data_IF_989160291123
#
_entry.id   IF_989160291123
#
_cell.length_a   1.000
_cell.length_b   1.000
_cell.length_c   1.000
_cell.angle_alpha   90.00
_cell.angle_beta   90.00
_cell.angle_gamma   90.00
#
_symmetry.space_group_name_H-M   'P 1'
#
loop_
_entity.id
_entity.type
_entity.pdbx_description
1 polymer ?
#
# COMPACT_ATOMS: atom_id res chain seq x y z
N UNK A 1 2.31 -13.01 28.29
CA UNK A 1 3.31 -13.66 28.97
C UNK A 1 3.84 -14.34 27.93
N UNK A 2 5.74 -14.46 28.44
CA UNK A 2 6.64 -14.60 27.33
C UNK A 2 7.33 -15.84 27.99
N UNK A 3 7.99 -16.97 27.57
CA UNK A 3 8.64 -17.36 27.84
C UNK A 3 10.13 -17.68 28.14
N UNK A 4 10.85 -16.04 27.93
CA UNK A 4 11.61 -15.70 28.13
C UNK A 4 11.78 -15.31 29.60
N UNK A 5 13.20 -15.99 30.59
CA UNK A 5 13.12 -15.73 31.89
C UNK A 5 13.35 -14.51 31.92
N UNK A 6 12.80 -13.84 33.77
CA UNK A 6 13.36 -12.22 33.73
C UNK A 6 14.42 -12.15 33.82
N UNK A 7 15.20 -12.86 34.04
CA UNK A 7 16.62 -12.94 34.36
C UNK A 7 17.56 -12.40 32.92
N UNK A 8 16.93 -12.33 31.66
CA UNK A 8 17.43 -11.61 30.70
C UNK A 8 16.46 -11.10 29.42
N UNK A 9 15.31 -10.16 30.26
CA UNK A 9 14.48 -9.39 29.52
C UNK A 9 14.25 -8.01 30.72
N UNK A 10 15.55 -6.90 30.51
CA UNK A 10 15.08 -6.11 31.47
C UNK A 10 13.71 -5.43 30.83
N UNK A 11 13.28 -4.43 31.81
CA UNK A 11 12.31 -3.30 31.53
C UNK A 11 12.34 -3.02 29.87
N UNK A 12 13.76 -2.19 29.85
CA UNK A 12 14.02 -1.54 28.49
C UNK A 12 13.42 -2.29 27.27
N UNK A 13 14.33 -3.61 27.03
CA UNK A 13 13.90 -4.95 26.41
C UNK A 13 12.46 -4.90 26.08
N UNK A 14 11.74 -4.83 27.23
CA UNK A 14 10.15 -5.02 27.32
C UNK A 14 9.11 -4.04 26.60
N UNK A 15 10.05 -2.81 26.80
CA UNK A 15 9.51 -1.74 26.58
C UNK A 15 9.61 -1.80 24.60
N UNK A 16 11.09 -2.04 24.35
CA UNK A 16 11.13 -2.47 22.60
C UNK A 16 10.33 -3.41 22.10
N UNK A 17 10.06 -4.55 22.89
CA UNK A 17 9.08 -5.50 22.07
C UNK A 17 7.88 -4.56 21.96
N UNK A 18 7.27 -4.27 23.00
CA UNK A 18 6.22 -3.42 22.70
C UNK A 18 6.02 -2.09 21.57
N UNK A 19 7.26 -1.43 21.27
CA UNK A 19 7.73 -0.63 20.28
C UNK A 19 6.94 -1.55 19.06
N UNK A 20 8.01 -2.65 18.97
CA UNK A 20 8.01 -3.24 17.85
C UNK A 20 6.63 -3.78 17.42
N UNK A 21 5.67 -4.68 18.37
CA UNK A 21 4.31 -4.57 18.44
C UNK A 21 3.68 -3.98 17.77
N UNK A 22 3.93 -2.75 17.98
CA UNK A 22 2.77 -1.15 17.67
C UNK A 22 3.73 -0.82 16.19
N UNK A 23 4.36 -0.90 15.80
CA UNK A 23 5.30 -0.74 14.50
C UNK A 23 4.41 -1.76 13.40
N UNK A 24 3.96 -3.66 13.74
CA UNK A 24 3.53 -3.94 13.17
C UNK A 24 1.46 -3.60 12.82
N UNK A 25 1.49 -3.43 14.39
CA UNK A 25 -0.51 -2.67 14.16
C UNK A 25 -0.10 -1.87 13.22
N UNK A 26 0.62 -0.58 13.16
CA UNK A 26 0.09 0.25 12.40
C UNK A 26 0.52 -0.13 10.74
N UNK A 27 1.23 -1.20 10.46
CA UNK A 27 1.39 -1.30 9.28
C UNK A 27 0.37 -2.32 8.98
N UNK A 28 -0.55 -3.34 9.52
CA UNK A 28 -1.97 -3.47 9.53
C UNK A 28 -2.78 -2.51 9.11
N UNK A 29 -2.55 -1.75 9.93
CA UNK A 29 -3.12 -0.33 9.77
C UNK A 29 -3.54 0.36 8.47
N UNK A 30 -2.25 0.61 8.12
CA UNK A 30 -1.77 1.07 7.28
C UNK A 30 -2.35 0.58 5.65
N UNK A 31 -2.09 -0.92 5.74
CA UNK A 31 -2.15 -2.01 4.45
C UNK A 31 -3.83 -1.77 4.18
N UNK A 32 -4.45 -1.73 5.40
CA UNK A 32 -6.08 -1.96 5.46
C UNK A 32 -6.67 -0.86 4.86
N UNK A 33 -6.35 0.56 5.64
CA UNK A 33 -6.91 1.57 5.51
C UNK A 33 -6.46 2.64 4.27
N UNK A 34 -5.44 2.25 3.38
CA UNK A 34 -4.74 2.82 2.31
C UNK A 34 -4.39 1.89 1.27
N UNK A 35 -3.99 0.62 1.37
CA UNK A 35 -3.73 -0.12 0.13
C UNK A 35 -5.91 -1.18 -0.14
N UNK A 36 -6.59 -1.02 1.06
CA UNK A 36 -7.92 -1.74 0.86
C UNK A 36 -7.53 -2.77 0.38
N UNK A 37 -6.42 -3.89 1.10
CA UNK A 37 -6.96 -5.18 1.17
C UNK A 37 -7.50 -5.51 2.32
N UNK A 38 -8.25 -5.32 2.88
CA UNK A 38 -9.81 -6.15 3.48
C UNK A 38 -10.78 -6.05 3.16
N UNK A 39 -10.94 -4.88 1.63
CA UNK A 39 -12.46 -4.78 1.20
C UNK A 39 -12.30 -5.37 -0.23
N UNK A 40 -11.53 -6.17 -0.64
CA UNK A 40 -11.25 -6.62 -1.91
C UNK A 40 -12.72 -7.45 -2.47
N UNK A 41 -13.37 -7.04 -3.57
CA UNK A 41 -14.33 -7.53 -4.30
C UNK A 41 -14.57 -8.56 -4.79
N UNK A 42 -13.41 -9.65 -4.87
CA UNK A 42 -13.04 -10.67 -5.66
C UNK A 42 -13.33 -12.06 -4.67
N UNK A 43 -13.83 -12.76 -5.30
CA UNK A 43 -14.86 -14.35 -4.21
C UNK A 43 -13.38 -15.56 -4.72
N UNK A 44 -12.98 -15.44 -5.58
CA UNK A 44 -11.24 -16.11 -6.29
C UNK A 44 -10.22 -15.87 -5.45
N UNK A 45 -9.74 -16.89 -4.35
CA UNK A 45 -8.91 -17.21 -3.46
C UNK A 45 -7.34 -16.63 -4.14
N UNK A 46 -7.14 -17.50 -5.32
CA UNK A 46 -6.02 -17.04 -5.93
C UNK A 46 -5.92 -15.68 -6.68
N UNK A 47 -7.12 -14.44 -7.11
CA UNK A 47 -6.86 -13.33 -7.12
C UNK A 47 -6.85 -12.52 -5.95
N UNK A 48 -7.53 -13.08 -4.81
CA UNK A 48 -7.08 -12.46 -3.41
C UNK A 48 -5.92 -12.54 -3.10
N UNK A 49 -5.01 -13.67 -3.14
CA UNK A 49 -3.66 -14.01 -2.64
C UNK A 49 -2.49 -13.01 -3.48
N UNK A 50 -2.69 -12.76 -4.81
CA UNK A 50 -2.15 -12.13 -5.54
C UNK A 50 -2.22 -10.29 -5.23
N UNK A 51 -3.64 -10.21 -5.18
CA UNK A 51 -3.24 -8.49 -4.94
C UNK A 51 -2.93 -8.48 -3.52
N UNK A 52 -3.27 -9.47 -2.68
CA UNK A 52 -2.18 -8.88 -1.13
C UNK A 52 -0.50 -8.99 -1.39
N UNK A 53 -0.20 -10.12 -1.73
CA UNK A 53 1.23 -9.81 -2.41
C UNK A 53 1.47 -8.49 -3.14
N UNK A 54 0.77 -8.29 -4.81
CA UNK A 54 0.79 -6.45 -4.76
C UNK A 54 0.84 -5.39 -3.35
N UNK A 55 0.12 -5.71 -3.00
CA UNK A 55 0.11 -4.70 -1.65
C UNK A 55 1.12 -4.47 -0.74
N UNK A 56 1.82 -5.74 0.07
CA UNK A 56 3.16 -6.03 0.34
C UNK A 56 4.71 -5.51 -0.03
N UNK A 57 4.35 -5.84 -1.65
CA UNK A 57 5.18 -5.49 -2.33
C UNK A 57 5.16 -3.96 -2.52
N UNK A 58 4.19 -3.64 -2.79
CA UNK A 58 3.95 -1.75 -2.53
C UNK A 58 4.18 -1.28 -1.32
N UNK A 59 3.97 -1.37 -0.06
CA UNK A 59 4.53 -1.43 1.01
C UNK A 59 5.82 -1.56 1.19
N UNK A 60 6.89 -2.35 0.67
CA UNK A 60 7.96 -2.72 0.74
C UNK A 60 8.70 -1.75 -0.01
N UNK A 61 8.23 -1.09 -1.38
CA UNK A 61 8.94 -0.35 -2.27
C UNK A 61 8.45 1.77 -1.50
N UNK A 62 7.07 1.24 -0.59
CA UNK A 62 7.09 2.67 -0.33
C UNK A 62 7.93 2.77 1.10
N UNK A 63 8.58 1.93 1.55
CA UNK A 63 9.26 2.05 2.71
C UNK A 63 10.71 2.38 2.34
N UNK A 64 11.47 1.84 1.05
CA UNK A 64 12.25 2.05 0.10
C UNK A 64 12.13 3.66 -0.37
N UNK A 65 11.30 4.37 -0.51
CA UNK A 65 11.28 5.46 -0.89
C UNK A 65 11.24 6.60 0.55
N UNK A 66 10.79 6.11 1.52
CA UNK A 66 10.20 6.73 2.53
C UNK A 66 11.98 6.89 3.40
N UNK A 67 13.11 5.94 3.42
CA UNK A 67 13.95 5.75 3.88
C UNK A 67 14.79 6.84 2.81
N UNK A 68 14.55 6.83 1.98
CA UNK A 68 15.03 8.40 0.94
C UNK A 68 14.64 9.43 1.60
N UNK A 69 13.71 9.60 1.79
CA UNK A 69 13.41 11.06 1.72
C UNK A 69 13.70 11.75 3.50
N UNK A 70 13.48 10.27 4.21
CA UNK A 70 14.19 10.36 5.08
C UNK A 70 15.11 10.95 5.72
N UNK A 71 16.19 10.27 5.31
CA UNK A 71 17.67 10.14 4.86
C UNK A 71 17.73 11.91 4.57
N UNK A 72 17.53 12.55 3.77
CA UNK A 72 17.12 13.65 3.46
C UNK A 72 17.09 14.80 4.16
N UNK A 73 16.54 14.61 5.49
CA UNK A 73 15.66 15.29 6.34
C UNK A 73 15.28 15.28 7.64
N UNK A 74 16.94 14.52 8.34
CA UNK A 74 17.21 13.98 9.43
C UNK A 74 16.82 15.48 10.49
N UNK A 75 16.94 16.47 10.17
CA UNK A 75 15.96 17.46 11.45
C UNK A 75 14.84 17.78 11.30
N UNK A 76 14.21 17.12 10.91
CA UNK A 76 13.06 17.17 10.98
C UNK A 76 12.15 15.56 11.59
N UNK A 77 13.53 14.31 11.58
CA UNK A 77 12.89 13.25 11.77
C UNK A 77 12.05 12.59 12.93
N UNK A 78 11.34 13.28 14.17
CA UNK A 78 10.53 12.94 14.95
C UNK A 78 9.15 13.56 14.18
N UNK A 79 9.05 14.27 13.33
CA UNK A 79 7.88 14.50 12.56
C UNK A 79 7.20 13.48 11.40
N UNK A 80 8.16 12.73 10.80
CA UNK A 80 8.07 11.47 9.85
C UNK A 80 7.22 10.44 10.46
N UNK A 81 5.98 10.66 10.29
CA UNK A 81 4.59 9.56 10.77
C UNK A 81 4.60 8.30 9.78
N UNK A 82 4.95 7.52 10.07
CA UNK A 82 4.26 6.24 8.80
C UNK A 82 2.98 6.30 8.05
N UNK A 83 1.85 6.29 9.22
CA UNK A 83 0.93 6.77 8.66
C UNK A 83 0.41 8.16 7.55
N UNK A 84 1.11 9.30 8.11
CA UNK A 84 1.23 10.23 7.20
C UNK A 84 2.21 9.79 5.82
N UNK A 85 2.89 9.17 5.79
CA UNK A 85 3.31 9.06 4.73
C UNK A 85 2.83 8.08 3.19
N UNK A 86 1.88 7.31 3.96
CA UNK A 86 1.03 6.54 3.39
C UNK A 86 0.20 7.17 2.50
N UNK A 87 0.33 8.74 2.30
CA UNK A 87 0.44 9.22 1.01
C UNK A 87 0.91 8.73 -0.48
N UNK A 88 1.85 8.12 -0.24
CA UNK A 88 2.55 7.80 -0.83
C UNK A 88 1.89 6.44 -1.64
N UNK A 89 0.88 6.03 -1.46
CA UNK A 89 -0.06 4.99 -2.29
C UNK A 89 -1.07 5.85 -3.37
N UNK A 90 -1.52 7.10 -2.73
CA UNK A 90 -2.47 8.20 -3.36
C UNK A 90 -0.93 8.56 -5.22
N UNK A 91 0.49 8.60 -5.04
CA UNK A 91 1.30 9.44 -5.91
C UNK A 91 1.83 8.01 -6.35
N UNK A 92 1.86 6.84 -5.89
CA UNK A 92 2.53 6.06 -6.67
C UNK A 92 2.73 5.62 -7.83
N UNK A 93 1.69 6.26 -8.52
CA UNK A 93 1.48 6.39 -10.28
C UNK A 93 2.49 6.97 -11.01
N UNK A 94 2.98 8.87 -10.02
CA UNK A 94 3.80 9.27 -10.92
C UNK A 94 5.32 9.40 -10.48
N UNK A 95 5.70 7.98 -9.13
CA UNK A 95 6.84 7.86 -9.14
C UNK A 95 7.00 6.44 -10.79
N UNK A 96 5.91 5.99 -10.59
CA UNK A 96 5.84 4.77 -11.99
C UNK A 96 5.87 5.38 -12.84
N UNK A 97 5.13 6.83 -13.33
CA UNK A 97 5.57 7.67 -14.82
C UNK A 97 6.81 7.95 -14.97
N UNK A 98 7.74 8.49 -13.84
CA UNK A 98 9.07 9.43 -14.01
C UNK A 98 9.97 7.83 -13.82
N UNK A 99 9.79 6.33 -13.64
CA UNK A 99 10.81 5.54 -13.66
C UNK A 99 10.22 5.14 -15.83
N UNK A 100 9.34 5.20 -15.84
CA UNK A 100 9.05 4.88 -17.42
C UNK A 100 9.64 5.91 -18.34
N UNK A 101 9.22 7.34 -18.07
CA UNK A 101 10.23 8.16 -18.75
C UNK A 101 11.65 8.34 -18.67
N UNK A 102 12.45 7.90 -17.89
CA UNK A 102 13.54 7.65 -17.25
C UNK A 102 14.16 6.28 -17.99
N UNK A 103 13.44 5.12 -18.12
CA UNK A 103 13.89 3.98 -19.32
C UNK A 103 13.11 4.39 -20.06
N UNK A 104 12.85 5.66 -21.40
CA UNK A 104 12.60 6.05 -22.29
C UNK A 104 11.46 4.89 -23.14
N UNK A 105 10.71 4.70 -22.09
CA UNK A 105 9.43 3.71 -22.07
C UNK A 105 8.45 4.98 -22.22
N UNK A 106 7.60 5.55 -23.38
CA UNK A 106 6.60 6.05 -23.72
C UNK A 106 5.30 5.52 -23.56
N UNK A 107 4.34 5.20 -22.22
CA UNK A 107 3.84 5.03 -22.04
C UNK A 107 2.45 5.64 -23.16
N UNK A 108 2.39 5.42 -23.97
CA UNK A 108 1.44 6.15 -25.21
C UNK A 108 -0.12 6.30 -24.43
N UNK A 109 -0.59 7.62 -24.57
CA UNK A 109 -1.89 7.76 -24.21
C UNK A 109 -2.81 6.72 -24.62
N UNK A 110 -2.46 5.72 -26.27
CA UNK A 110 -3.62 4.92 -26.41
C UNK A 110 -3.37 3.87 -25.39
N UNK A 111 -2.20 3.13 -25.09
CA UNK A 111 -2.32 2.17 -23.91
C UNK A 111 -2.49 2.53 -22.87
N UNK A 112 -2.52 3.88 -22.18
CA UNK A 112 -3.69 3.89 -21.24
C UNK A 112 -4.72 3.79 -21.60
N UNK A 113 -5.69 4.47 -22.47
CA UNK A 113 -6.73 4.57 -23.30
C UNK A 113 -7.13 3.00 -22.87
N UNK A 114 -6.56 1.46 -23.39
CA UNK A 114 -6.72 0.33 -23.25
C UNK A 114 -6.49 0.06 -22.09
N UNK A 115 -5.93 0.57 -21.24
CA UNK A 115 -6.21 -0.22 -19.84
C UNK A 115 -7.37 0.52 -19.07
N UNK A 116 -7.96 1.93 -19.50
CA UNK A 116 -9.17 2.58 -18.87
C UNK A 116 -10.39 1.56 -19.35
N UNK A 117 -10.34 1.25 -21.01
CA UNK A 117 -11.07 0.38 -21.42
C UNK A 117 -11.37 -0.71 -20.43
N UNK A 118 -10.61 -1.82 -20.57
CA UNK A 118 -9.76 -2.62 -19.55
C UNK A 118 -11.04 -2.63 -18.68
N UNK A 119 -10.48 -1.79 -17.68
CA UNK A 119 -11.00 -1.66 -16.35
C UNK A 119 -12.03 -0.67 -15.95
N UNK A 120 -12.63 -0.36 -17.06
CA UNK A 120 -14.11 0.15 -16.44
C UNK A 120 -15.11 -0.62 -17.09
N UNK A 121 -14.68 -1.96 -17.91
CA UNK A 121 -15.67 -2.97 -17.62
C UNK A 121 -15.77 -3.87 -16.13
N UNK A 122 -16.84 -3.10 -15.90
CA UNK A 122 -17.37 -3.79 -14.84
C UNK A 122 -17.70 -5.83 -15.04
N UNK A 123 -16.67 -6.60 -13.90
CA UNK A 123 -16.97 -7.83 -14.21
C UNK A 123 -18.05 -8.63 -13.53
N UNK A 124 -19.03 -7.58 -12.85
CA UNK A 124 -20.46 -7.86 -12.43
C UNK A 124 -21.86 -7.46 -12.56
N UNK A 125 -22.05 -8.01 -13.99
CA UNK A 125 -22.33 -7.62 -14.93
C UNK A 125 -24.24 -8.12 -14.81
N UNK A 126 -24.28 -8.73 -13.61
CA UNK A 126 -25.71 -8.73 -13.23
C UNK A 126 -26.23 -7.57 -12.12
N UNK A 127 -25.27 -7.08 -11.19
CA UNK A 127 -25.87 -6.21 -10.30
C UNK A 127 -26.75 -4.70 -11.11
N UNK A 128 -27.93 -4.66 -11.11
CA UNK A 128 -28.88 -3.11 -11.67
C UNK A 128 -28.16 -2.40 -11.18
N UNK A 129 -27.70 -1.29 -11.30
CA UNK A 129 -27.18 0.11 -11.28
C UNK A 129 -28.54 1.12 -11.25
N UNK A 130 -28.41 1.91 -10.66
CA UNK A 130 -29.39 3.29 -10.68
C UNK A 130 -29.39 4.00 -11.75
N UNK A 131 -27.80 4.37 -12.57
CA UNK A 131 -27.94 4.63 -13.79
C UNK A 131 -27.84 3.98 -15.00
N UNK A 132 -27.96 2.92 -14.92
CA UNK A 132 -28.60 1.93 -16.05
C UNK A 132 -29.63 2.47 -17.09
N UNK A 133 -30.71 3.45 -16.64
CA UNK A 133 -31.98 3.83 -17.09
C UNK A 133 -31.55 4.82 -18.30
N UNK A 134 -29.74 5.68 -17.74
CA UNK A 134 -29.65 6.66 -18.77
C UNK A 134 -28.25 6.23 -19.71
N UNK A 135 -27.65 5.22 -19.44
CA UNK A 135 -27.01 3.90 -20.34
C UNK A 135 -27.77 4.22 -22.09
N UNK A 136 -28.90 4.51 -22.15
CA UNK A 136 -29.04 3.94 -23.59
C UNK A 136 -29.05 4.90 -25.08
#
# INVERSE_FOLDING_TARGET
MTNIPTDRLDAEDIAVLYLARWEIELIFKELKNRYGIDILPFSNPQIIKVLLWVGILALIISRRVYLLVFSANLENAPRYAHLRWAIFVEKAHRLFDAILNYSDIDASLMELFEVYQSQAIDPNVNQKRLMDEWRT
#
